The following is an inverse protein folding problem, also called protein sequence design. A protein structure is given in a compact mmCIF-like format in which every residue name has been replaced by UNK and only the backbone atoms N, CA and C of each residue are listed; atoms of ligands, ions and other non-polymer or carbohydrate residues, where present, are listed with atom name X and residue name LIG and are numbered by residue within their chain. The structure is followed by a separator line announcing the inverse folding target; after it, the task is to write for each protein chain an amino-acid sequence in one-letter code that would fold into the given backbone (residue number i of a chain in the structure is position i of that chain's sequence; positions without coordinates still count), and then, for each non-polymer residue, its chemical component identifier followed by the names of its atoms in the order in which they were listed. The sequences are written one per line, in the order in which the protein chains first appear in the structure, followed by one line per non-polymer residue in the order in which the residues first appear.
data_IF_652508928626
#
_entry.id   IF_652508928626
#
_cell.length_a   1.000
_cell.length_b   1.000
_cell.length_c   1.000
_cell.angle_alpha   90.00
_cell.angle_beta   90.00
_cell.angle_gamma   90.00
#
_symmetry.space_group_name_H-M   'P 1'
#
loop_
_entity.id
_entity.type
_entity.pdbx_description
1 polymer ?
#
# COMPACT_ATOMS: atom_id res chain seq x y z
N UNK A 1 -3.93 16.34 -17.45
CA UNK A 1 -3.07 16.65 -16.52
C UNK A 1 -3.05 17.76 -15.31
N UNK A 2 -3.95 18.39 -15.84
CA UNK A 2 -4.42 19.79 -15.03
C UNK A 2 -4.28 19.83 -13.54
N UNK A 3 -5.28 18.49 -12.85
CA UNK A 3 -4.93 18.62 -11.52
C UNK A 3 -4.04 18.08 -10.85
N UNK A 4 -2.78 17.20 -11.65
CA UNK A 4 -1.29 16.59 -11.22
C UNK A 4 -0.55 18.14 -11.39
N UNK A 5 -0.60 18.95 -12.02
CA UNK A 5 -0.01 20.03 -12.67
C UNK A 5 -0.26 20.86 -11.38
N UNK A 6 -1.72 20.92 -10.86
CA UNK A 6 -2.24 21.55 -9.45
C UNK A 6 -1.49 21.30 -8.43
N UNK A 7 -0.80 20.17 -8.25
CA UNK A 7 0.03 19.48 -7.34
C UNK A 7 -0.73 18.08 -6.43
N UNK A 8 -1.67 18.12 -7.46
CA UNK A 8 -3.01 16.46 -6.81
C UNK A 8 -2.15 15.45 -7.13
N UNK A 9 -2.30 14.05 -6.54
CA UNK A 9 -1.56 12.79 -6.57
C UNK A 9 -2.86 12.17 -7.63
N UNK A 10 -2.56 11.83 -8.83
CA UNK A 10 -3.49 11.06 -9.24
C UNK A 10 -2.62 9.46 -8.77
N UNK A 11 -3.79 8.87 -7.45
CA UNK A 11 -3.30 7.60 -7.38
C UNK A 11 -4.57 6.19 -8.01
N UNK A 12 -4.47 6.05 -8.98
CA UNK A 12 -5.34 4.74 -9.55
C UNK A 12 -5.42 3.70 -8.70
N UNK A 13 -6.49 2.84 -8.39
CA UNK A 13 -6.57 1.68 -7.42
C UNK A 13 -6.20 0.45 -8.37
N UNK A 14 -4.71 0.25 -8.73
CA UNK A 14 -4.53 -0.64 -9.38
C UNK A 14 -3.68 -1.74 -8.59
N UNK A 15 -4.39 -2.98 -8.17
CA UNK A 15 -3.76 -3.91 -7.53
C UNK A 15 -2.28 -4.74 -7.94
N UNK A 16 -1.33 -4.60 -6.46
CA UNK A 16 -0.17 -5.00 -6.81
C UNK A 16 -0.10 -6.36 -6.54
N UNK A 17 0.10 -7.20 -8.03
CA UNK A 17 0.03 -8.55 -8.12
C UNK A 17 1.23 -9.01 -8.12
N UNK A 18 2.44 -8.29 -8.11
CA UNK A 18 3.97 -8.73 -7.31
C UNK A 18 3.65 -9.42 -6.06
N UNK A 19 3.29 -8.95 -4.77
CA UNK A 19 3.09 -8.71 -3.77
C UNK A 19 2.27 -10.46 -3.84
N UNK A 20 1.75 -11.42 -4.79
CA UNK A 20 0.93 -12.20 -4.95
C UNK A 20 0.07 -12.23 -3.12
N UNK A 21 -1.21 -11.07 -3.73
CA UNK A 21 -2.26 -11.24 -2.58
C UNK A 21 -2.94 -12.66 -2.76
N UNK A 22 -3.42 -12.92 -1.29
CA UNK A 22 -4.14 -14.44 -1.15
C UNK A 22 -6.05 -14.26 -1.20
N UNK A 23 -6.06 -12.83 -0.95
CA UNK A 23 -7.33 -12.17 -1.09
C UNK A 23 -7.82 -10.93 -1.50
N UNK A 24 -9.14 -10.66 -1.67
CA UNK A 24 -9.26 -8.95 -2.21
C UNK A 24 -8.93 -7.96 -1.34
N UNK A 25 -9.37 -8.40 0.25
CA UNK A 25 -8.82 -8.08 0.94
C UNK A 25 -7.45 -7.79 1.21
N UNK A 26 -6.45 -8.36 0.92
CA UNK A 26 -5.47 -7.91 0.34
C UNK A 26 -4.61 -7.13 -0.30
N UNK A 27 -5.63 -6.85 -1.63
CA UNK A 27 -5.43 -6.04 -2.56
C UNK A 27 -5.97 -4.77 -2.03
N UNK A 28 -6.83 -4.71 -1.47
CA UNK A 28 -7.65 -3.26 -0.90
C UNK A 28 -6.58 -2.51 -0.29
N UNK A 29 -6.21 -3.53 1.12
CA UNK A 29 -5.43 -3.04 2.22
C UNK A 29 -3.80 -2.71 1.83
N UNK A 30 -3.66 -3.47 0.74
CA UNK A 30 -2.22 -2.67 0.20
C UNK A 30 -2.26 -1.75 -0.90
N UNK A 31 -3.66 -1.14 -1.38
CA UNK A 31 -3.65 -0.13 -2.10
C UNK A 31 -4.02 1.07 -1.28
N UNK A 32 -4.67 0.64 -0.22
CA UNK A 32 -5.14 2.07 0.69
C UNK A 32 -3.64 2.07 1.76
N UNK A 33 -2.91 1.83 1.82
CA UNK A 33 -1.16 1.33 2.55
C UNK A 33 -0.98 2.52 1.24
N UNK A 34 -0.80 1.93 0.23
CA UNK A 34 -0.01 3.17 -0.12
C UNK A 34 -0.57 4.24 -0.44
N UNK A 35 -2.15 4.53 -0.57
CA UNK A 35 -2.62 6.06 -0.65
C UNK A 35 -2.01 6.90 1.55
N UNK A 36 -2.21 5.85 2.37
CA UNK A 36 -2.06 6.41 3.57
C UNK A 36 -0.54 7.07 3.57
N UNK A 37 0.60 6.19 2.45
CA UNK A 37 1.84 6.54 2.79
C UNK A 37 1.81 7.87 2.40
N UNK A 38 1.26 8.83 1.39
CA UNK A 38 1.05 9.93 0.63
C UNK A 38 1.34 10.84 1.86
N UNK A 39 0.24 10.39 3.05
CA UNK A 39 -0.07 11.35 4.35
C UNK A 39 1.10 10.96 5.44
N UNK A 40 2.17 10.56 5.36
CA UNK A 40 2.91 9.76 6.37
C UNK A 40 2.09 9.10 7.17
N UNK A 41 1.31 8.51 7.21
CA UNK A 41 0.16 7.20 8.14
C UNK A 41 1.04 5.98 7.89
N UNK A 42 1.81 5.58 9.10
CA UNK A 42 2.22 4.10 8.59
C UNK A 42 0.99 3.03 9.10
N UNK A 43 0.81 1.61 8.33
CA UNK A 43 -0.28 0.33 8.30
C UNK A 43 0.46 -0.66 8.45
N UNK A 44 0.80 -0.64 10.10
CA UNK A 44 1.14 -2.21 10.33
C UNK A 44 0.99 -3.31 9.67
N UNK A 45 1.74 -4.40 9.28
CA UNK A 45 1.14 -5.43 8.98
C UNK A 45 1.73 -5.44 6.89
N UNK A 46 1.47 -4.05 6.80
CA UNK A 46 1.39 -4.18 5.33
C UNK A 46 2.36 -5.02 4.57
N UNK A 47 2.46 -6.12 3.69
CA UNK A 47 3.66 -6.45 3.26
C UNK A 47 4.33 -5.43 2.18
N UNK A 48 4.82 -4.90 2.44
CA UNK A 48 5.59 -3.96 1.27
C UNK A 48 6.92 -4.84 0.62
N UNK A 49 7.44 -4.12 -0.49
CA UNK A 49 8.75 -4.86 -1.46
C UNK A 49 9.80 -4.91 -0.86
N UNK A 50 10.42 -6.05 -0.88
CA UNK A 50 11.42 -6.22 -0.12
C UNK A 50 11.80 -6.13 1.26
N UNK A 51 10.58 -6.19 2.10
CA UNK A 51 10.23 -6.46 3.64
C UNK A 51 10.62 -7.76 3.49
N UNK A 52 11.24 -8.38 4.47
CA UNK A 52 11.29 -9.41 4.84
C UNK A 52 10.81 -9.56 6.35
N UNK A 53 9.56 -10.59 5.79
CA UNK A 53 8.45 -10.68 7.06
C UNK A 53 8.99 -10.18 8.60
N UNK A 54 8.93 -9.37 9.10
CA UNK A 54 9.66 -9.79 10.36
C UNK A 54 9.11 -10.39 11.39
N UNK A 55 9.83 -11.75 11.65
CA UNK A 55 9.67 -13.11 12.57
C UNK A 55 8.87 -12.42 14.06
N UNK A 56 7.89 -13.35 13.64
CA UNK A 56 6.55 -12.75 14.77
C UNK A 56 7.36 -11.98 16.10
N UNK A 57 6.95 -10.61 16.43
CA UNK A 57 6.93 -10.45 17.62
C UNK A 57 5.12 -11.04 18.20
N UNK A 58 5.42 -12.37 19.27
CA UNK A 58 4.27 -12.94 19.91
C UNK A 58 4.67 -11.98 20.89
N UNK A 59 3.50 -11.65 21.95
CA UNK A 59 3.67 -11.24 22.60
C UNK A 59 1.22 -10.78 22.76
#
# INVERSE_FOLDING_TARGET
TQAAEAGAIIAPPVPAFYAKPDSLQAMIDHTLGRVLDLFDIDTPGLKRWKETPSQGQED
#
